data_IF_677746369965
#
_entry.id   IF_677746369965
#
_cell.length_a   1.000
_cell.length_b   1.000
_cell.length_c   1.000
_cell.angle_alpha   90.00
_cell.angle_beta   90.00
_cell.angle_gamma   90.00
#
_symmetry.space_group_name_H-M   'P 1'
#
loop_
_entity.id
_entity.type
_entity.pdbx_description
1 polymer ?
#
# COMPACT_ATOMS: atom_id res chain seq x y z
N UNK A 1 -37.34 -34.30 -0.52
CA UNK A 1 -36.02 -35.12 -0.79
C UNK A 1 -34.99 -34.71 -1.56
N UNK A 2 -35.66 -34.63 -2.82
CA UNK A 2 -34.46 -34.95 -3.82
C UNK A 2 -33.24 -33.62 -3.56
N UNK A 3 -34.10 -32.14 -3.43
CA UNK A 3 -33.10 -31.03 -2.75
C UNK A 3 -31.82 -31.14 -1.96
N UNK A 4 -32.31 -31.75 -0.86
CA UNK A 4 -31.50 -32.14 0.43
C UNK A 4 -30.04 -33.39 -0.45
N UNK A 5 -30.63 -34.26 -1.56
CA UNK A 5 -29.08 -35.11 -1.78
C UNK A 5 -28.68 -34.22 -3.02
N UNK A 6 -29.34 -33.33 -3.30
CA UNK A 6 -28.06 -32.20 -4.31
C UNK A 6 -27.84 -31.28 -3.56
N UNK A 7 -27.80 -31.21 -2.31
CA UNK A 7 -26.75 -30.27 -1.44
C UNK A 7 -25.94 -30.83 -1.29
N UNK A 8 -26.06 -32.34 -0.88
CA UNK A 8 -25.21 -33.03 0.04
C UNK A 8 -23.86 -33.89 -1.50
N UNK A 9 -24.88 -33.74 -2.88
CA UNK A 9 -23.92 -33.92 -3.40
C UNK A 9 -22.79 -32.99 -4.12
N UNK A 10 -23.52 -31.59 -4.14
CA UNK A 10 -22.57 -30.87 -4.04
C UNK A 10 -21.66 -29.86 -3.47
N UNK A 11 -21.28 -30.16 -2.11
CA UNK A 11 -20.91 -30.59 -0.90
C UNK A 11 -19.55 -31.64 -1.32
N UNK A 12 -19.81 -32.87 -1.08
CA UNK A 12 -19.27 -33.78 -1.75
C UNK A 12 -18.35 -33.73 -2.78
N UNK A 13 -18.68 -32.78 -3.86
CA UNK A 13 -18.28 -32.58 -4.92
C UNK A 13 -17.12 -31.42 -4.73
N UNK A 14 -17.44 -30.06 -3.90
CA UNK A 14 -16.51 -29.23 -3.52
C UNK A 14 -15.31 -29.36 -2.46
N UNK A 15 -15.89 -30.76 -1.85
CA UNK A 15 -14.46 -31.17 -0.70
C UNK A 15 -13.74 -31.86 -1.33
N UNK A 16 -14.23 -33.15 -2.17
CA UNK A 16 -13.63 -34.03 -2.71
C UNK A 16 -12.54 -33.85 -3.97
N UNK A 17 -12.77 -33.09 -5.00
CA UNK A 17 -12.66 -32.10 -5.79
C UNK A 17 -11.98 -30.77 -5.72
N UNK A 18 -10.94 -30.91 -5.01
CA UNK A 18 -10.01 -29.97 -4.79
C UNK A 18 -9.85 -29.49 -6.44
N UNK A 19 -10.97 -29.45 -7.18
CA UNK A 19 -10.56 -28.79 -8.83
C UNK A 19 -10.81 -27.29 -8.69
N UNK A 20 -11.42 -26.74 -7.45
CA UNK A 20 -11.58 -25.31 -7.07
C UNK A 20 -10.03 -24.87 -5.99
N UNK A 21 -9.48 -24.41 -6.51
CA UNK A 21 -8.40 -23.99 -5.94
C UNK A 21 -8.79 -22.85 -4.65
N UNK A 22 -7.98 -23.19 -3.44
CA UNK A 22 -8.59 -22.39 -2.07
C UNK A 22 -8.75 -21.25 -2.11
N UNK A 23 -10.16 -20.56 -2.14
CA UNK A 23 -10.26 -18.56 -2.02
C UNK A 23 -9.97 -18.29 -1.41
N UNK A 24 -9.21 -19.06 0.13
CA UNK A 24 -8.24 -18.09 1.03
C UNK A 24 -6.83 -18.76 0.43
N UNK A 25 -6.20 -17.30 0.69
CA UNK A 25 -4.40 -16.89 0.52
C UNK A 25 -3.89 -17.56 2.48
N UNK A 26 -3.38 -18.13 2.66
CA UNK A 26 -2.11 -17.90 3.86
C UNK A 26 -1.42 -17.01 3.24
N UNK A 27 -1.21 -15.84 4.31
CA UNK A 27 -0.22 -15.05 3.88
C UNK A 27 1.29 -15.36 4.72
N UNK A 28 2.46 -15.03 4.39
CA UNK A 28 2.74 -14.64 2.60
C UNK A 28 2.89 -15.40 1.83
N UNK A 29 2.88 -16.75 2.02
CA UNK A 29 2.56 -18.02 0.84
C UNK A 29 1.45 -18.49 0.57
N UNK A 30 1.51 -17.64 -1.01
CA UNK A 30 0.00 -18.24 -1.71
C UNK A 30 0.19 -19.82 -2.34
N UNK A 31 -0.38 -20.59 -2.03
CA UNK A 31 -0.63 -21.75 -2.47
C UNK A 31 -1.40 -22.42 -3.67
N UNK A 32 -0.45 -22.90 -5.09
CA UNK A 32 -1.63 -23.00 -6.24
C UNK A 32 -2.16 -24.28 -5.84
N UNK A 33 -3.24 -24.41 -7.21
CA UNK A 33 -4.35 -25.59 -7.17
C UNK A 33 -2.88 -27.33 -6.69
N UNK A 34 -2.12 -27.28 -6.94
CA UNK A 34 -1.50 -28.08 -6.54
C UNK A 34 -0.81 -27.92 -4.63
N UNK A 35 -1.37 -27.48 -4.03
CA UNK A 35 -0.57 -26.83 -2.90
C UNK A 35 0.93 -26.55 -2.90
N UNK A 36 1.61 -26.14 -4.28
CA UNK A 36 2.94 -25.46 -4.09
C UNK A 36 2.79 -23.91 -3.58
N UNK A 37 3.60 -23.86 -2.53
CA UNK A 37 3.83 -22.54 -1.86
C UNK A 37 5.06 -21.37 -2.51
N UNK A 38 4.18 -20.55 -2.92
CA UNK A 38 4.74 -19.59 -3.48
C UNK A 38 4.73 -18.30 -2.72
N UNK A 39 6.24 -17.21 -2.79
CA UNK A 39 6.21 -15.86 -1.92
C UNK A 39 5.47 -15.21 -2.70
N UNK A 40 3.90 -14.55 -2.59
CA UNK A 40 3.69 -13.92 -3.78
C UNK A 40 3.26 -12.86 -2.74
N UNK A 41 3.26 -11.42 -2.64
CA UNK A 41 2.38 -10.26 -2.03
C UNK A 41 0.79 -10.55 -2.31
N UNK A 42 0.17 -10.05 -1.81
CA UNK A 42 -1.27 -10.05 -2.03
C UNK A 42 -1.69 -8.83 -2.89
N UNK A 43 -2.30 -9.20 -3.74
CA UNK A 43 -2.53 -7.86 -5.19
C UNK A 43 -3.03 -6.74 -4.30
N UNK A 44 -2.56 -5.63 -4.31
CA UNK A 44 -3.46 -4.63 -3.79
C UNK A 44 -4.47 -3.81 -5.23
N UNK A 45 -5.27 -3.11 -4.91
CA UNK A 45 -6.11 -2.33 -5.82
C UNK A 45 -5.37 -0.94 -5.96
N UNK A 46 -5.55 -0.72 -7.25
CA UNK A 46 -5.14 1.21 -7.64
C UNK A 46 -5.82 1.95 -6.59
N UNK A 47 -5.28 2.65 -5.66
CA UNK A 47 -5.62 3.70 -5.01
C UNK A 47 -5.68 3.55 -3.29
N UNK A 48 -5.00 1.99 -2.79
CA UNK A 48 -4.76 1.48 -2.07
C UNK A 48 -3.93 2.67 -1.09
N UNK A 49 -4.61 2.88 0.20
CA UNK A 49 -3.75 3.59 0.93
C UNK A 49 -2.63 2.93 1.84
N UNK A 50 -1.36 2.93 1.30
CA UNK A 50 0.07 2.35 2.20
C UNK A 50 0.21 3.25 3.10
N UNK A 51 1.31 2.86 3.30
CA UNK A 51 2.59 3.51 4.22
C UNK A 51 2.48 4.93 3.52
N UNK A 52 2.51 6.28 4.09
CA UNK A 52 2.79 7.26 3.36
C UNK A 52 4.30 7.92 3.40
N UNK A 53 4.97 7.96 2.20
CA UNK A 53 6.29 8.26 1.78
C UNK A 53 6.70 9.74 0.89
N UNK A 54 7.53 10.23 1.74
CA UNK A 54 7.55 11.71 0.73
C UNK A 54 8.22 10.84 -0.94
N UNK A 55 7.90 12.21 -1.40
CA UNK A 55 8.55 11.51 -2.79
C UNK A 55 9.80 12.32 -3.36
N UNK A 56 10.14 12.18 -4.02
CA UNK A 56 11.98 12.42 -4.36
C UNK A 56 12.15 13.01 -5.48
N UNK A 57 12.54 14.51 -5.81
CA UNK A 57 12.74 15.21 -7.24
C UNK A 57 13.97 14.56 -7.55
N UNK A 58 14.49 13.70 -8.68
CA UNK A 58 15.41 13.20 -9.09
C UNK A 58 16.33 14.47 -9.48
N UNK A 59 15.69 15.24 -10.58
CA UNK A 59 16.04 16.60 -11.01
C UNK A 59 17.15 17.96 -10.46
N UNK A 60 16.39 18.15 -8.86
CA UNK A 60 16.57 18.61 -8.43
C UNK A 60 18.04 18.38 -6.93
N UNK A 61 17.21 16.83 -6.71
CA UNK A 61 17.85 16.41 -5.70
C UNK A 61 17.44 16.68 -4.30
N UNK A 62 16.40 16.83 -4.42
CA UNK A 62 15.79 17.10 -2.43
C UNK A 62 14.02 16.69 -3.02
N UNK A 63 13.80 16.66 -1.66
CA UNK A 63 11.95 16.10 -1.50
C UNK A 63 11.09 17.41 -2.11
N UNK A 64 10.32 16.84 -2.83
CA UNK A 64 8.84 17.96 -3.07
C UNK A 64 8.07 18.61 -2.18
N UNK A 65 8.29 17.95 -1.13
CA UNK A 65 7.28 18.73 0.32
C UNK A 65 7.90 20.32 0.62
N UNK A 66 7.58 20.87 0.62
CA UNK A 66 7.59 22.29 0.15
C UNK A 66 7.45 23.09 1.85
N UNK A 67 7.10 21.91 2.48
CA UNK A 67 6.96 22.33 3.59
C UNK A 67 5.56 23.37 4.28
N UNK A 68 4.85 22.98 3.71
CA UNK A 68 3.65 24.14 3.67
C UNK A 68 2.34 23.92 4.95
N UNK A 69 2.67 22.66 5.40
CA UNK A 69 2.37 22.45 7.12
C UNK A 69 0.45 22.23 6.49
N UNK A 70 0.35 21.83 4.94
CA UNK A 70 -1.58 21.31 4.66
C UNK A 70 -1.49 20.38 4.76
N UNK A 71 -0.80 19.42 4.87
CA UNK A 71 -1.06 17.86 5.30
C UNK A 71 -1.53 17.72 6.78
N UNK A 72 -0.30 18.56 7.46
CA UNK A 72 -0.58 18.40 9.15
C UNK A 72 -1.60 19.11 9.91
N UNK A 73 -1.93 19.82 9.15
CA UNK A 73 -3.04 20.78 9.64
C UNK A 73 -4.54 19.93 9.13
N UNK A 74 -4.43 19.44 7.65
CA UNK A 74 -5.67 18.67 7.37
C UNK A 74 -5.86 17.46 8.13
N UNK A 75 -4.25 16.87 8.81
CA UNK A 75 -4.78 15.08 9.46
C UNK A 75 -5.57 14.97 10.55
N UNK A 76 -6.68 14.05 10.25
CA UNK A 76 -7.96 14.28 11.30
C UNK A 76 -7.70 13.25 12.95
N UNK A 77 -6.60 12.95 12.55
CA UNK A 77 -6.04 12.06 13.81
C UNK A 77 -4.63 13.05 14.44
N UNK A 78 -4.05 14.14 13.85
CA UNK A 78 -2.71 14.95 14.17
C UNK A 78 -1.72 14.01 14.48
N UNK A 79 -1.39 13.12 13.74
CA UNK A 79 -0.70 12.15 14.21
C UNK A 79 0.83 12.60 13.31
N UNK A 80 0.56 13.35 12.59
CA UNK A 80 1.82 14.27 11.76
C UNK A 80 2.50 15.10 12.23
N UNK A 81 4.29 15.15 11.79
CA UNK A 81 5.19 16.31 12.53
C UNK A 81 6.02 16.77 11.27
N UNK A 82 6.19 18.32 11.33
CA UNK A 82 7.37 18.09 10.28
C UNK A 82 7.92 19.48 11.10
N UNK A 83 9.29 19.84 10.68
CA UNK A 83 10.08 20.85 11.02
C UNK A 83 10.52 20.86 9.56
N UNK A 84 10.44 23.10 9.51
CA UNK A 84 10.64 23.74 8.28
C UNK A 84 12.16 24.12 8.48
N UNK A 85 13.06 23.90 7.39
CA UNK A 85 13.78 24.78 7.04
C UNK A 85 14.22 26.05 5.64
N UNK A 86 14.86 26.35 5.92
CA UNK A 86 15.21 27.24 4.34
C UNK A 86 16.22 26.14 3.52
N UNK A 87 15.24 26.47 2.39
CA UNK A 87 15.99 25.44 1.00
C UNK A 87 17.49 26.12 0.54
N UNK A 88 18.57 25.53 1.00
CA UNK A 88 20.09 26.02 -0.02
C UNK A 88 19.96 26.18 -1.28
N UNK A 89 18.72 25.34 -1.76
CA UNK A 89 18.98 24.98 -3.34
C UNK A 89 18.47 26.66 -4.41
N UNK A 90 17.53 26.79 -3.32
CA UNK A 90 16.60 28.10 -3.66
C UNK A 90 18.00 29.21 -3.52
N UNK A 91 18.82 29.42 -2.64
CA UNK A 91 19.73 30.51 -2.50
C UNK A 91 20.51 30.17 -3.71
N UNK A 92 20.88 29.55 -3.97
CA UNK A 92 21.69 28.98 -5.28
C UNK A 92 21.08 29.05 -6.47
N UNK A 93 19.73 29.39 -6.74
CA UNK A 93 18.88 29.54 -8.08
C UNK A 93 18.60 28.03 -8.49
N UNK A 94 19.18 27.14 -7.80
CA UNK A 94 18.66 25.56 -8.49
C UNK A 94 17.09 25.30 -8.52
N UNK A 95 16.59 25.86 -7.59
CA UNK A 95 14.94 25.12 -6.88
C UNK A 95 14.02 26.65 -7.16
N UNK A 96 13.31 26.41 -7.45
CA UNK A 96 12.08 27.27 -7.26
C UNK A 96 11.29 27.78 -6.18
N UNK A 97 11.54 26.53 -4.90
CA UNK A 97 10.97 26.15 -3.88
C UNK A 97 12.20 26.94 -2.48
N UNK A 98 11.62 28.10 -1.71
CA UNK A 98 12.01 28.65 -0.69
C UNK A 98 12.04 27.92 0.63
N UNK A 99 11.70 26.61 0.81
CA UNK A 99 11.93 26.24 2.57
C UNK A 99 11.38 24.63 1.51
N UNK A 100 12.03 23.98 2.69
CA UNK A 100 12.09 22.65 3.11
C UNK A 100 11.91 22.02 4.04
N UNK A 101 11.21 20.66 3.84
CA UNK A 101 11.09 20.03 5.41
C UNK A 101 13.08 18.99 5.46
N UNK A 102 12.67 19.54 6.50
CA UNK A 102 13.99 18.73 7.76
C UNK A 102 13.89 17.13 8.30
N UNK A 103 13.01 17.29 9.10
CA UNK A 103 12.34 15.88 9.56
C UNK A 103 11.05 15.95 9.62
N UNK A 104 10.55 14.96 9.61
CA UNK A 104 9.22 14.37 9.34
C UNK A 104 8.83 13.05 9.69
N UNK A 105 7.34 12.66 10.35
CA UNK A 105 6.98 11.77 11.54
C UNK A 105 5.42 11.49 11.03
#
# INVERSE_FOLDING_TARGET
MFNSLKGMVVTLVSTVKGLQAPVTRQYPEVGDMLMRKTNKPTPVKDGFMGFPALTWDDEVGEPFCTSCMVCIRGCPTQCMSAVMKDNPLNEEGKSSRRKIVDTSR
#
